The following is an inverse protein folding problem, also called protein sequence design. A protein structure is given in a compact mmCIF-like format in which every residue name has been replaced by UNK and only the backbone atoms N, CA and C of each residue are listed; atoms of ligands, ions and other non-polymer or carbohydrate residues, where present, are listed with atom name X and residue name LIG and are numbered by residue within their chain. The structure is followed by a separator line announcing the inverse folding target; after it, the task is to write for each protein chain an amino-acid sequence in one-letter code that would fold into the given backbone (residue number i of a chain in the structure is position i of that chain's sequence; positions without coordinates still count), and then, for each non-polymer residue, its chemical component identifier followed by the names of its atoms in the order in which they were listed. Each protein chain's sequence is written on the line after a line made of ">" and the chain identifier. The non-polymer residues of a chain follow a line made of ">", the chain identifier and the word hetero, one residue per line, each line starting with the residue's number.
data_IF_288694731302
#
_entry.id   IF_288694731302
#
_cell.length_a   1.000
_cell.length_b   1.000
_cell.length_c   1.000
_cell.angle_alpha   90.00
_cell.angle_beta   90.00
_cell.angle_gamma   90.00
#
_symmetry.space_group_name_H-M   'P 1'
#
loop_
_entity.id
_entity.type
_entity.pdbx_description
1 polymer ?
#
# COMPACT_ATOMS: atom_id res chain seq x y z
N UNK A 1 10.98 27.52 14.13
CA UNK A 1 11.23 27.19 15.81
C UNK A 1 11.89 26.53 16.06
N UNK A 2 12.83 26.89 16.74
CA UNK A 2 13.45 25.42 17.46
C UNK A 2 12.64 24.66 18.63
N UNK A 3 12.13 23.73 17.77
CA UNK A 3 11.02 22.73 19.00
C UNK A 3 11.87 22.45 19.78
N UNK A 4 11.10 22.56 21.38
CA UNK A 4 11.78 21.39 22.36
C UNK A 4 11.96 20.42 21.84
N UNK A 5 12.77 19.38 22.40
CA UNK A 5 13.54 18.72 22.28
C UNK A 5 12.47 17.11 23.07
N UNK A 6 11.63 17.93 24.52
CA UNK A 6 10.52 17.37 24.98
C UNK A 6 9.54 16.99 23.91
N UNK A 7 9.00 17.89 23.37
CA UNK A 7 8.27 18.03 22.44
C UNK A 7 8.00 16.48 21.23
N UNK A 8 9.75 16.41 20.83
CA UNK A 8 9.53 15.34 19.81
C UNK A 8 9.20 13.95 20.13
N UNK A 9 9.83 13.98 21.71
CA UNK A 9 9.82 13.13 21.93
C UNK A 9 8.43 12.90 22.32
N UNK A 10 7.56 13.40 22.57
CA UNK A 10 6.38 13.11 23.49
C UNK A 10 5.62 13.00 21.81
N UNK A 11 5.70 13.28 20.62
CA UNK A 11 5.36 13.44 19.77
C UNK A 11 5.54 11.61 19.49
N UNK A 12 6.94 11.37 19.29
CA UNK A 12 7.24 10.25 18.63
C UNK A 12 6.43 9.38 19.79
N UNK A 13 6.62 9.37 20.89
CA UNK A 13 5.94 8.70 21.93
C UNK A 13 4.61 8.35 21.67
N UNK A 14 3.88 9.29 21.58
CA UNK A 14 2.34 8.94 21.74
C UNK A 14 1.92 8.53 19.96
N UNK A 15 3.23 8.70 18.98
CA UNK A 15 2.77 7.78 17.44
C UNK A 15 2.92 6.53 17.86
N UNK A 16 4.14 5.87 18.95
CA UNK A 16 4.37 4.76 18.88
C UNK A 16 3.41 3.99 19.49
N UNK A 17 3.06 4.92 21.04
CA UNK A 17 1.44 4.34 21.26
C UNK A 17 0.68 4.47 20.43
N UNK A 18 -0.07 4.98 19.18
CA UNK A 18 -0.77 4.74 18.83
C UNK A 18 -0.38 3.35 17.74
N UNK A 19 0.66 2.92 17.47
CA UNK A 19 0.97 2.04 16.58
C UNK A 19 0.85 0.89 17.67
N UNK A 20 1.51 0.74 18.80
CA UNK A 20 1.34 -0.25 19.81
C UNK A 20 -0.13 -0.80 20.50
N UNK A 21 -0.99 0.39 20.16
CA UNK A 21 -2.36 0.16 20.08
C UNK A 21 -2.87 -0.78 19.17
N UNK A 22 -2.86 -0.39 18.01
CA UNK A 22 -2.90 -0.68 16.22
C UNK A 22 -2.07 -2.53 16.20
N UNK A 23 -0.83 -2.33 17.37
CA UNK A 23 -0.89 -4.09 16.37
C UNK A 23 -1.43 -4.73 17.58
N UNK A 24 -1.48 -4.46 19.41
CA UNK A 24 -2.35 -5.12 20.19
C UNK A 24 -3.60 -5.49 19.56
N UNK A 25 -4.17 -4.88 19.58
CA UNK A 25 -5.90 -4.58 18.81
C UNK A 25 -6.08 -5.56 17.96
N UNK A 26 -4.94 -5.55 17.17
CA UNK A 26 -4.93 -6.52 15.69
C UNK A 26 -4.12 -8.09 16.14
N UNK A 27 -3.21 -8.03 16.36
CA UNK A 27 -3.04 -9.16 16.26
C UNK A 27 -3.56 -10.45 17.26
N UNK A 28 -4.24 -9.52 18.21
CA UNK A 28 -5.52 -10.46 19.09
C UNK A 28 -6.36 -11.23 18.24
N UNK A 29 -6.27 -10.84 16.71
CA UNK A 29 -7.52 -12.19 16.36
C UNK A 29 -7.45 -11.35 14.88
N UNK A 30 -6.85 -12.01 14.20
CA UNK A 30 -6.40 -12.31 13.00
C UNK A 30 -8.05 -12.60 11.57
N UNK A 31 -8.57 -11.39 11.28
CA UNK A 31 -9.64 -11.20 10.51
C UNK A 31 -9.44 -10.58 9.69
N UNK A 32 -9.93 -10.94 8.18
CA UNK A 32 -10.24 -10.35 7.24
C UNK A 32 -11.09 -8.72 8.06
N UNK A 33 -10.73 -7.52 7.49
CA UNK A 33 -11.17 -6.45 7.88
C UNK A 33 -11.93 -5.81 6.53
N UNK A 34 -13.52 -4.98 7.42
CA UNK A 34 -14.40 -4.99 7.26
C UNK A 34 -14.37 -3.31 6.73
N UNK A 35 -15.54 -2.64 5.52
CA UNK A 35 -15.26 -1.76 5.12
C UNK A 35 -15.58 -0.37 6.20
N UNK A 36 -16.75 -1.17 6.84
CA UNK A 36 -17.57 -0.40 8.18
C UNK A 36 -16.36 -0.10 9.50
N UNK A 37 -15.32 -1.27 9.73
CA UNK A 37 -14.39 -0.94 10.64
C UNK A 37 -13.33 -0.14 10.18
N UNK A 38 -12.81 -0.49 8.68
CA UNK A 38 -11.87 0.42 8.11
C UNK A 38 -12.40 1.77 7.97
N UNK A 39 -13.31 2.19 7.62
CA UNK A 39 -14.10 3.46 7.94
C UNK A 39 -14.04 4.14 9.32
N UNK A 40 -14.65 3.57 10.30
CA UNK A 40 -14.45 4.05 12.13
C UNK A 40 -12.75 4.18 12.23
N UNK A 41 -12.01 3.04 12.06
CA UNK A 41 -10.23 3.44 12.22
C UNK A 41 -10.07 4.81 11.49
N UNK A 42 -10.48 4.94 9.85
CA UNK A 42 -9.79 6.16 9.08
C UNK A 42 -10.36 7.83 10.02
N UNK A 43 -11.56 7.23 10.40
CA UNK A 43 -12.30 8.76 11.45
C UNK A 43 -11.62 8.97 12.46
N UNK A 44 -11.30 7.57 13.30
CA UNK A 44 -10.20 7.49 14.24
C UNK A 44 -8.77 8.51 14.04
N UNK A 45 -8.02 7.58 13.11
CA UNK A 45 -6.47 8.52 12.70
C UNK A 45 -6.86 9.66 12.42
N UNK A 46 -7.82 10.24 11.54
CA UNK A 46 -8.03 11.75 11.17
C UNK A 46 -8.38 12.27 11.92
N UNK A 47 -9.03 12.42 13.53
CA UNK A 47 -9.44 12.75 14.67
C UNK A 47 -8.26 13.11 15.25
N UNK A 48 -7.52 11.72 15.06
CA UNK A 48 -6.17 12.38 16.05
C UNK A 48 -5.51 13.16 15.65
N UNK A 49 -5.29 13.35 13.64
CA UNK A 49 -4.53 14.40 13.52
C UNK A 49 -5.03 15.48 13.21
N UNK A 50 -6.16 15.65 13.21
CA UNK A 50 -7.15 17.21 13.82
C UNK A 50 -6.91 17.98 14.98
N UNK A 51 -6.62 16.86 15.87
CA UNK A 51 -6.87 17.36 17.21
C UNK A 51 -5.01 17.82 17.62
N UNK A 52 -4.69 17.09 17.11
CA UNK A 52 -2.95 17.46 17.04
C UNK A 52 -2.70 18.66 16.40
N UNK A 53 -3.56 19.20 15.13
CA UNK A 53 -3.23 20.60 14.54
C UNK A 53 -3.76 21.39 14.88
N UNK A 54 -4.70 21.22 15.55
CA UNK A 54 -5.43 21.89 16.59
C UNK A 54 -4.34 22.35 18.17
N UNK A 55 -3.64 21.67 18.50
CA UNK A 55 -2.89 21.68 19.80
C UNK A 55 -1.75 22.44 18.95
N UNK A 56 -1.35 22.54 17.48
CA UNK A 56 -0.26 23.19 17.34
C UNK A 56 -0.76 24.31 16.77
N UNK A 57 -2.12 24.92 16.47
CA UNK A 57 -2.34 26.02 16.53
C UNK A 57 -2.67 27.14 17.18
N UNK A 58 -3.21 26.36 18.43
CA UNK A 58 -3.48 26.40 20.16
C UNK A 58 -1.85 26.99 20.19
N UNK A 59 -1.07 26.24 20.75
CA UNK A 59 0.58 26.18 20.88
C UNK A 59 1.19 26.95 20.17
N UNK A 60 0.94 26.49 19.40
CA UNK A 60 2.40 27.55 17.99
C UNK A 60 2.05 28.50 17.70
N UNK A 61 0.60 29.13 17.41
CA UNK A 61 -0.08 30.39 16.43
C UNK A 61 -0.38 29.57 14.86
N UNK A 62 -0.78 30.79 14.69
CA UNK A 62 -1.61 31.02 12.91
C UNK A 62 -1.34 29.58 12.03
N UNK A 63 0.49 30.22 11.81
CA UNK A 63 0.83 29.86 10.85
C UNK A 63 1.57 28.78 11.28
N UNK A 64 1.96 27.95 12.23
CA UNK A 64 2.40 26.76 11.95
C UNK A 64 1.14 25.72 12.30
N UNK A 65 0.12 26.39 12.92
CA UNK A 65 -1.57 25.31 12.76
C UNK A 65 -1.83 25.30 11.13
N UNK A 66 -1.76 26.08 10.17
CA UNK A 66 -2.09 26.52 9.22
C UNK A 66 -1.01 25.08 8.19
N UNK A 67 0.78 25.70 8.26
CA UNK A 67 1.34 24.69 7.68
C UNK A 67 1.20 23.33 7.99
N UNK A 68 1.33 22.91 9.34
CA UNK A 68 0.76 21.68 9.80
C UNK A 68 -0.71 21.02 8.63
N UNK A 69 -1.98 21.72 9.19
CA UNK A 69 -3.29 21.03 7.87
C UNK A 69 -2.70 20.95 6.66
N UNK A 70 -2.32 21.63 6.19
CA UNK A 70 -1.50 22.08 4.85
C UNK A 70 -0.87 21.00 4.53
N UNK A 71 0.07 20.56 4.74
CA UNK A 71 1.28 19.37 5.09
C UNK A 71 0.77 18.32 5.08
N UNK A 72 -0.55 17.77 6.17
CA UNK A 72 -1.56 16.73 6.41
C UNK A 72 -1.82 16.61 5.19
N UNK A 73 -2.66 17.86 4.82
CA UNK A 73 -3.63 16.71 3.77
C UNK A 73 -2.60 16.57 2.17
N UNK A 74 -1.37 17.46 1.76
CA UNK A 74 -1.14 17.17 0.98
C UNK A 74 0.21 15.42 1.09
N UNK A 75 0.33 15.23 2.09
CA UNK A 75 0.65 14.10 2.67
C UNK A 75 -0.63 13.05 2.45
N UNK A 76 -1.97 13.69 2.90
CA UNK A 76 -2.43 12.44 3.31
C UNK A 76 -3.13 12.23 1.59
N UNK A 77 -3.18 13.25 0.75
CA UNK A 77 -3.54 13.24 -0.30
C UNK A 77 -2.46 11.93 -1.65
N UNK A 78 -0.94 12.79 -1.19
CA UNK A 78 -0.44 12.15 -1.98
C UNK A 78 0.10 10.57 -1.53
N UNK A 79 -0.36 9.98 -0.22
CA UNK A 79 0.21 8.72 0.45
C UNK A 79 -1.48 7.93 -0.11
N UNK A 80 -2.41 8.62 -0.37
CA UNK A 80 -3.58 7.59 -1.03
C UNK A 80 -3.19 7.49 -2.18
N UNK A 81 -2.21 8.13 -2.99
CA UNK A 81 -1.95 7.52 -4.73
C UNK A 81 -0.68 6.34 -4.28
N UNK A 82 -0.15 6.62 -3.62
CA UNK A 82 0.37 5.25 -2.86
C UNK A 82 -0.08 3.92 -2.77
N UNK A 83 -1.23 3.92 -2.41
CA UNK A 83 -2.03 2.92 -2.02
C UNK A 83 -2.24 1.98 -3.38
N UNK A 84 -2.44 2.27 -4.46
CA UNK A 84 -2.18 1.64 -5.83
C UNK A 84 -1.24 0.82 -6.09
N UNK A 85 0.20 1.53 -5.68
CA UNK A 85 1.68 0.43 -5.81
C UNK A 85 1.18 -0.35 -4.95
N UNK A 86 0.75 -0.33 -3.55
CA UNK A 86 0.80 -1.39 -2.66
C UNK A 86 -0.46 -2.54 -2.80
N UNK A 87 -1.43 -1.99 -3.33
CA UNK A 87 -2.21 -2.97 -3.76
C UNK A 87 -1.84 -3.51 -5.23
N UNK A 88 -1.26 -3.04 -6.22
CA UNK A 88 -0.30 -3.88 -7.03
C UNK A 88 0.81 -4.71 -6.57
N UNK A 89 1.55 -4.13 -5.74
CA UNK A 89 2.59 -5.44 -5.64
C UNK A 89 1.93 -6.45 -4.40
N UNK A 90 0.65 -5.98 -4.08
CA UNK A 90 0.07 -7.38 -2.82
C UNK A 90 -0.75 -8.22 -3.81
N UNK A 91 -1.39 -7.74 -4.99
CA UNK A 91 -1.91 -8.54 -6.01
C UNK A 91 -0.69 -9.21 -6.72
N UNK A 92 0.52 -8.42 -7.32
CA UNK A 92 1.55 -9.17 -7.57
C UNK A 92 2.28 -10.73 -7.23
N UNK A 93 2.24 -10.48 -5.78
CA UNK A 93 2.95 -11.34 -5.02
C UNK A 93 1.83 -12.30 -4.39
N UNK A 94 0.36 -11.69 -4.93
CA UNK A 94 -0.59 -13.04 -4.05
C UNK A 94 -0.59 -13.17 -2.75
N UNK A 95 -0.59 -12.28 -1.92
CA UNK A 95 -0.18 -12.39 -0.53
C UNK A 95 -1.57 -12.47 -0.12
N UNK A 96 -1.66 -13.42 0.59
CA UNK A 96 -2.90 -13.79 1.31
C UNK A 96 -3.57 -12.88 2.44
N UNK A 97 -4.70 -12.50 2.29
CA UNK A 97 -5.48 -11.42 2.90
C UNK A 97 -5.55 -11.23 4.31
N UNK A 98 -4.86 -12.29 5.03
CA UNK A 98 -4.76 -12.40 6.29
C UNK A 98 -3.79 -11.73 6.44
N UNK A 99 -2.88 -12.00 5.78
CA UNK A 99 -1.23 -11.48 6.25
C UNK A 99 -0.95 -10.10 5.48
N UNK A 100 -1.79 -9.34 4.46
CA UNK A 100 -1.68 -7.72 3.43
C UNK A 100 -1.64 -7.28 4.93
N UNK A 101 -2.24 -6.93 6.19
CA UNK A 101 -2.24 -6.13 7.53
C UNK A 101 -0.97 -6.12 7.90
N UNK A 102 -0.24 -7.01 8.55
CA UNK A 102 1.20 -7.26 8.61
C UNK A 102 2.17 -6.99 7.76
N UNK A 103 1.83 -7.27 6.25
CA UNK A 103 3.05 -6.34 5.52
C UNK A 103 2.94 -4.57 5.13
N UNK A 104 1.18 -4.30 5.73
CA UNK A 104 1.21 -3.07 5.30
C UNK A 104 1.44 -1.89 6.87
N UNK A 105 1.48 -2.84 7.63
CA UNK A 105 1.98 -2.29 8.78
C UNK A 105 3.68 -1.77 9.31
N UNK A 106 4.11 -3.55 8.99
CA UNK A 106 5.48 -3.41 8.62
C UNK A 106 6.54 -2.15 7.98
N UNK A 107 5.65 -1.95 6.64
CA UNK A 107 5.79 -1.50 5.62
C UNK A 107 5.64 0.24 6.04
N UNK A 108 4.87 0.66 6.73
CA UNK A 108 4.29 2.13 7.56
C UNK A 108 5.36 2.39 8.23
N UNK A 109 5.70 1.40 9.17
CA UNK A 109 7.00 1.52 9.79
C UNK A 109 8.68 1.60 9.65
N UNK A 110 8.59 0.66 8.24
CA UNK A 110 10.16 0.99 7.73
C UNK A 110 9.46 2.44 6.85
N UNK A 111 8.51 2.88 6.54
CA UNK A 111 8.28 4.20 5.82
C UNK A 111 8.68 5.35 6.77
N UNK A 112 7.75 5.48 7.73
CA UNK A 112 8.36 6.71 8.80
C UNK A 112 9.43 6.91 9.04
N UNK A 113 10.04 5.45 9.19
CA UNK A 113 11.68 5.94 9.88
C UNK A 113 12.77 6.33 8.60
N UNK A 114 11.97 5.95 7.18
CA UNK A 114 12.91 6.22 6.13
C UNK A 114 13.06 7.42 6.27
N UNK A 115 11.70 7.90 5.94
CA UNK A 115 11.19 9.39 6.03
C UNK A 115 11.49 10.65 7.16
N UNK A 116 11.64 9.95 8.46
CA UNK A 116 12.39 10.71 9.62
C UNK A 116 13.98 10.87 9.22
N UNK A 117 14.94 9.66 8.65
CA UNK A 117 16.38 9.99 8.24
C UNK A 117 15.88 10.66 6.62
N UNK A 118 14.97 10.59 5.89
CA UNK A 118 15.18 11.98 4.91
C UNK A 118 14.90 13.08 5.49
N UNK A 119 13.93 13.91 6.47
CA UNK A 119 13.93 14.73 6.64
C UNK A 119 15.24 15.26 7.85
N UNK A 120 15.47 14.24 8.48
CA UNK A 120 16.86 14.61 9.39
C UNK A 120 18.25 15.29 8.21
N UNK A 121 18.11 14.45 7.01
CA UNK A 121 19.48 14.58 6.39
C UNK A 121 19.39 15.61 5.28
N UNK A 122 17.69 15.95 4.87
CA UNK A 122 17.44 17.13 4.42
C UNK A 122 16.87 17.34 3.00
N UNK A 123 16.54 17.77 2.30
CA UNK A 123 15.81 18.15 0.66
C UNK A 123 16.91 18.07 0.12
N UNK A 124 18.03 18.88 0.43
CA UNK A 124 19.41 19.23 -0.95
C UNK A 124 20.06 18.06 -0.67
N UNK A 125 20.10 17.01 -0.13
CA UNK A 125 20.97 15.14 -0.37
C UNK A 125 19.51 14.73 -0.93
N UNK A 126 18.65 14.49 -1.43
CA UNK A 126 17.81 13.47 -1.74
C UNK A 126 17.74 14.34 -3.77
N UNK A 127 18.39 15.52 -3.73
CA UNK A 127 18.20 16.07 -5.27
C UNK A 127 19.52 15.12 -5.85
N UNK A 128 20.37 14.49 -5.65
CA UNK A 128 21.74 13.52 -5.96
C UNK A 128 20.58 12.07 -6.47
N UNK A 129 19.52 12.08 -5.57
CA UNK A 129 19.30 10.62 -6.11
C UNK A 129 18.29 10.40 -7.52
N UNK A 130 18.35 11.40 -8.19
CA UNK A 130 17.61 11.77 -9.69
C UNK A 130 17.38 9.92 -10.70
N UNK A 131 18.11 9.86 -10.71
CA UNK A 131 18.92 8.86 -11.33
C UNK A 131 17.64 7.49 -11.14
N UNK A 132 17.05 7.28 -9.44
CA UNK A 132 16.86 6.31 -9.20
C UNK A 132 15.09 6.13 -9.86
N UNK A 133 14.64 7.66 -10.08
CA UNK A 133 13.50 7.86 -10.85
C UNK A 133 13.31 7.10 -12.39
N UNK A 134 14.20 6.86 -12.72
CA UNK A 134 14.36 6.17 -14.27
C UNK A 134 14.28 4.71 -14.34
N UNK A 135 14.33 3.82 -12.88
CA UNK A 135 15.03 2.92 -12.67
C UNK A 135 13.24 2.52 -12.61
N UNK A 136 12.85 3.01 -11.78
CA UNK A 136 11.62 3.03 -10.92
C UNK A 136 10.37 3.55 -11.84
N UNK A 137 10.37 4.64 -12.72
CA UNK A 137 9.43 4.59 -13.81
C UNK A 137 9.43 3.61 -14.54
N UNK A 138 10.93 2.85 -15.54
CA UNK A 138 10.78 1.86 -16.18
C UNK A 138 10.04 0.80 -15.45
N UNK A 139 10.38 0.56 -14.63
CA UNK A 139 9.11 -1.08 -13.87
C UNK A 139 7.90 -0.74 -13.90
N UNK A 140 7.52 0.80 -13.41
CA UNK A 140 6.44 0.62 -13.07
C UNK A 140 5.69 0.66 -14.50
N UNK A 141 6.05 0.98 -15.57
CA UNK A 141 5.48 1.32 -17.19
C UNK A 141 5.57 -0.14 -17.56
N UNK A 142 6.07 -0.75 -17.08
CA UNK A 142 6.33 -2.59 -17.49
C UNK A 142 5.51 -3.35 -17.23
N UNK A 143 4.93 -3.11 -15.64
CA UNK A 143 4.28 -3.15 -15.13
C UNK A 143 2.88 -3.25 -15.33
N UNK A 144 2.76 -2.00 -16.17
CA UNK A 144 1.02 -1.44 -16.15
C UNK A 144 1.10 -2.20 -17.90
N UNK A 145 2.26 -2.40 -18.51
CA UNK A 145 2.05 -3.43 -19.73
C UNK A 145 2.00 -4.69 -19.73
N UNK A 146 2.38 -5.22 -18.27
CA UNK A 146 1.96 -6.97 -18.08
C UNK A 146 0.56 -6.99 -17.44
N UNK A 147 0.15 -5.68 -16.68
CA UNK A 147 -1.31 -6.45 -16.08
C UNK A 147 -2.31 -5.84 -17.21
N UNK A 148 -2.56 -5.40 -18.44
CA UNK A 148 -3.02 -4.98 -19.39
C UNK A 148 -2.99 -6.66 -20.11
N UNK A 149 -1.60 -7.36 -20.17
CA UNK A 149 -1.78 -8.74 -21.22
C UNK A 149 -2.25 -9.47 -20.78
N UNK A 150 -1.97 -9.41 -18.97
CA UNK A 150 -2.16 -11.22 -18.38
C UNK A 150 -3.88 -11.08 -18.31
N UNK A 151 -4.62 -10.60 -18.98
CA UNK A 151 -6.32 -10.61 -18.42
C UNK A 151 -6.97 -10.87 -19.38
N UNK A 152 -5.85 -11.66 -20.15
CA UNK A 152 -6.93 -12.37 -21.47
C UNK A 152 -6.46 -13.60 -21.60
N UNK A 153 -7.00 -14.51 -20.97
CA UNK A 153 -7.79 -16.13 -20.94
C UNK A 153 -7.15 -16.71 -19.69
N UNK A 154 -8.10 -17.47 -19.60
CA UNK A 154 -7.42 -19.01 -18.30
C UNK A 154 -5.70 -19.59 -18.84
N UNK A 155 -5.33 -19.34 -17.51
CA UNK A 155 -4.68 -20.88 -17.62
C UNK A 155 -3.83 -20.42 -16.07
N UNK A 156 -3.25 -21.76 -15.49
CA UNK A 156 -2.30 -21.93 -14.47
C UNK A 156 -1.07 -20.98 -14.18
N UNK A 157 -1.02 -20.35 -12.98
CA UNK A 157 0.01 -20.14 -11.80
C UNK A 157 1.40 -19.89 -13.06
N UNK A 158 0.93 -18.88 -13.45
CA UNK A 158 2.22 -18.02 -14.01
C UNK A 158 2.86 -16.99 -12.91
N UNK A 159 4.39 -17.11 -12.61
CA UNK A 159 5.13 -17.05 -11.30
C UNK A 159 4.87 -15.66 -11.91
N UNK A 160 4.92 -14.63 -11.21
CA UNK A 160 4.47 -12.98 -11.32
C UNK A 160 6.88 -12.72 -11.84
N UNK A 161 6.83 -11.79 -13.28
CA UNK A 161 8.33 -11.56 -13.63
C UNK A 161 9.12 -11.20 -11.90
N UNK A 162 8.44 -10.41 -11.58
CA UNK A 162 9.34 -9.65 -10.24
C UNK A 162 9.57 -11.22 -9.17
N UNK A 163 8.56 -12.05 -9.03
CA UNK A 163 9.23 -13.36 -8.05
C UNK A 163 9.98 -14.27 -8.75
N UNK A 164 10.21 -13.96 -9.99
CA UNK A 164 10.83 -14.82 -10.54
C UNK A 164 12.79 -14.40 -10.82
N UNK A 165 12.38 -12.81 -9.96
CA UNK A 165 13.50 -12.26 -10.64
C UNK A 165 14.32 -12.20 -9.20
N UNK A 166 13.56 -11.74 -7.80
CA UNK A 166 14.07 -11.74 -7.11
C UNK A 166 14.41 -13.13 -6.27
N UNK A 167 13.78 -14.51 -6.63
CA UNK A 167 13.91 -15.82 -6.63
C UNK A 167 15.60 -16.45 -7.34
N UNK A 168 16.28 -15.34 -8.47
CA UNK A 168 17.03 -15.82 -8.70
C UNK A 168 18.20 -15.16 -7.74
N UNK A 169 17.99 -14.17 -7.19
CA UNK A 169 19.10 -13.71 -6.31
C UNK A 169 19.43 -14.15 -5.07
N UNK A 170 18.02 -14.55 -4.16
CA UNK A 170 18.18 -14.69 -2.69
C UNK A 170 17.52 -16.23 -2.77
N UNK A 171 17.74 -16.46 -1.80
CA UNK A 171 17.32 -18.28 -1.54
C UNK A 171 15.76 -18.06 -0.74
N UNK A 172 14.41 -17.87 -1.87
CA UNK A 172 13.11 -17.93 -1.30
C UNK A 172 12.53 -19.07 -1.29
N UNK A 173 11.67 -19.29 -0.44
CA UNK A 173 10.60 -20.35 -0.41
C UNK A 173 9.54 -20.24 -1.33
N UNK A 174 9.38 -21.63 -1.67
CA UNK A 174 8.18 -21.44 -2.55
C UNK A 174 7.10 -21.01 -2.28
N UNK A 175 6.32 -21.09 -1.36
CA UNK A 175 4.97 -20.56 -0.70
C UNK A 175 5.43 -19.61 0.70
N UNK A 176 3.90 -19.13 0.85
CA UNK A 176 4.09 -18.37 2.06
C UNK A 176 4.18 -19.43 3.61
N UNK A 177 4.79 -19.26 4.12
CA UNK A 177 5.00 -19.84 5.64
C UNK A 177 4.61 -19.10 6.83
N UNK A 178 3.43 -19.35 6.42
CA UNK A 178 2.49 -18.08 7.62
C UNK A 178 2.76 -16.93 7.92
N UNK A 179 3.28 -16.29 8.17
CA UNK A 179 3.12 -14.78 9.18
C UNK A 179 5.06 -14.55 9.03
N UNK A 180 6.00 -15.93 8.81
CA UNK A 180 7.31 -15.49 8.77
C UNK A 180 7.66 -14.84 7.93
N UNK A 181 8.88 -13.95 7.97
CA UNK A 181 9.60 -13.01 6.74
C UNK A 181 11.06 -14.09 6.80
N UNK A 182 11.71 -14.65 7.76
CA UNK A 182 12.39 -15.82 7.56
C UNK A 182 11.82 -17.12 8.19
N UNK A 183 12.75 -18.07 7.16
CA UNK A 183 12.59 -19.54 7.97
C UNK A 183 13.59 -20.45 7.58
N UNK A 184 14.08 -21.50 8.78
CA UNK A 184 15.01 -22.20 8.93
C UNK A 184 14.80 -23.55 7.76
N UNK A 185 15.11 -23.99 6.82
CA UNK A 185 15.53 -25.61 6.06
C UNK A 185 16.35 -25.65 6.20
N UNK A 186 16.67 -26.93 6.09
CA UNK A 186 17.70 -27.90 6.28
C UNK A 186 19.11 -27.19 6.56
N UNK A 187 18.80 -26.56 8.14
CA UNK A 187 20.24 -25.90 8.46
C UNK A 187 20.45 -24.28 8.03
N UNK A 188 19.95 -24.03 6.43
CA UNK A 188 20.28 -22.89 5.89
C UNK A 188 18.88 -21.90 6.41
N UNK A 189 19.28 -20.16 6.20
CA UNK A 189 18.28 -19.62 6.47
C UNK A 189 17.80 -19.16 4.67
N UNK A 190 16.39 -19.18 5.04
CA UNK A 190 15.68 -19.08 3.82
C UNK A 190 14.65 -17.64 3.70
N UNK A 191 14.38 -16.94 3.22
CA UNK A 191 13.77 -15.85 3.02
C UNK A 191 12.72 -16.19 2.44
N UNK A 192 11.29 -15.36 2.83
CA UNK A 192 9.73 -15.64 2.56
C UNK A 192 9.68 -14.95 1.14
N UNK A 193 8.31 -15.20 0.77
CA UNK A 193 8.04 -14.13 0.03
C UNK A 193 7.44 -12.63 0.51
N UNK A 194 7.08 -13.24 1.64
CA UNK A 194 6.61 -11.90 2.80
C UNK A 194 7.94 -11.23 2.85
N UNK A 195 8.81 -11.34 3.11
CA UNK A 195 10.01 -10.42 3.34
C UNK A 195 10.07 -9.53 2.27
N UNK A 196 10.13 -9.99 1.15
CA UNK A 196 10.26 -9.38 0.11
C UNK A 196 8.93 -8.79 -0.03
N UNK A 197 7.76 -8.77 -0.19
CA UNK A 197 7.20 -7.64 0.04
C UNK A 197 6.88 -6.68 0.44
N UNK A 198 7.21 -6.97 1.86
CA UNK A 198 7.56 -5.66 3.24
C UNK A 198 9.16 -5.01 2.61
N UNK A 199 9.96 -5.69 2.36
CA UNK A 199 11.06 -4.99 1.40
C UNK A 199 10.26 -3.59 0.04
N UNK A 200 9.66 -4.60 -1.01
CA UNK A 200 8.80 -3.93 -1.52
C UNK A 200 7.90 -2.54 -1.86
N UNK A 201 7.79 -2.56 -0.46
CA UNK A 201 6.52 -1.47 -0.40
C UNK A 201 7.35 -0.65 0.43
N UNK A 202 8.42 -1.07 1.00
CA UNK A 202 9.23 -0.18 2.08
C UNK A 202 10.24 0.55 0.49
N UNK A 203 10.28 0.00 -0.06
CA UNK A 203 11.05 1.10 -1.08
C UNK A 203 9.78 1.54 -2.12
N UNK A 204 8.98 1.17 -2.05
CA UNK A 204 7.93 2.04 -3.28
C UNK A 204 7.81 3.47 -2.15
N UNK A 205 7.59 3.24 -0.73
CA UNK A 205 6.97 4.59 -0.21
C UNK A 205 8.03 5.47 -0.23
N UNK A 206 9.66 4.94 0.15
CA UNK A 206 10.65 5.75 -0.64
C UNK A 206 10.99 6.74 -1.38
N UNK A 207 10.61 6.02 -2.35
CA UNK A 207 10.00 6.78 -3.73
C UNK A 207 9.26 7.20 -3.96
N UNK A 208 7.95 7.83 -3.45
CA UNK A 208 6.82 8.27 -3.44
C UNK A 208 7.88 9.45 -2.46
N UNK A 209 8.26 9.13 -1.28
CA UNK A 209 8.74 10.03 -0.30
C UNK A 209 10.12 11.34 -1.26
N UNK A 210 10.60 10.93 -2.36
CA UNK A 210 11.25 11.77 -3.32
C UNK A 210 10.50 12.73 -3.90
N UNK A 211 9.38 12.73 -4.12
CA UNK A 211 8.37 13.55 -4.47
C UNK A 211 7.96 14.94 -3.71
N UNK A 212 7.50 13.99 -3.03
CA UNK A 212 6.47 14.35 -1.49
C UNK A 212 7.45 14.99 -0.45
N UNK A 213 8.87 14.50 -0.42
CA UNK A 213 9.27 15.56 1.28
C UNK A 213 10.08 16.82 0.31
N UNK A 214 10.07 17.29 -0.76
CA UNK A 214 10.31 18.19 -1.63
C UNK A 214 9.14 19.16 -1.51
N UNK A 215 7.75 18.32 -2.19
CA UNK A 215 6.43 18.96 -1.60
C UNK A 215 6.42 19.87 -0.57
N UNK A 216 6.47 19.12 0.68
CA UNK A 216 6.09 19.45 2.20
C UNK A 216 6.93 20.42 2.54
N UNK A 217 8.32 20.18 2.25
CA UNK A 217 9.55 21.66 2.36
C UNK A 217 9.28 22.59 1.78
N UNK A 218 8.24 22.66 0.48
CA UNK A 218 7.64 24.20 0.07
C UNK A 218 6.64 24.53 0.76
N UNK A 219 6.17 24.01 1.81
CA UNK A 219 5.06 24.00 2.40
C UNK A 219 5.28 24.93 4.05
N UNK A 220 6.64 23.94 4.31
CA UNK A 220 7.10 24.13 5.76
C UNK A 220 8.40 24.13 6.12
N UNK A 221 9.05 24.54 6.29
CA UNK A 221 10.90 24.45 6.68
C UNK A 221 10.92 24.12 8.16
N UNK A 222 9.80 23.52 8.88
CA UNK A 222 10.25 23.41 10.21
C UNK A 222 10.13 21.73 10.30
N UNK A 223 11.18 21.41 10.18
CA UNK A 223 11.18 19.49 10.19
C UNK A 223 10.42 18.45 10.88
N UNK A 224 10.38 19.22 12.40
CA UNK A 224 9.12 19.02 13.09
C UNK A 224 7.58 18.96 12.44
N UNK A 225 7.32 19.91 12.00
CA UNK A 225 5.98 19.49 11.28
C UNK A 225 5.37 19.02 9.97
N UNK A 226 6.58 19.02 9.57
CA UNK A 226 7.42 18.27 8.19
C UNK A 226 7.24 16.46 8.84
N UNK A 227 7.86 16.25 9.51
CA UNK A 227 7.64 14.83 10.29
C UNK A 227 6.42 14.66 11.08
N UNK A 228 6.12 15.45 11.53
CA UNK A 228 4.30 15.07 12.33
C UNK A 228 3.33 15.00 11.17
N UNK A 229 3.00 15.72 9.97
CA UNK A 229 2.08 15.89 9.07
C UNK A 229 2.41 14.52 8.45
N UNK A 230 3.64 14.62 8.44
CA UNK A 230 3.80 12.77 7.61
C UNK A 230 3.36 11.77 8.39
N UNK A 231 3.85 11.71 9.46
CA UNK A 231 3.90 10.30 10.58
C UNK A 231 2.18 10.36 10.66
N UNK A 232 1.41 11.44 10.73
CA UNK A 232 -0.21 10.85 10.85
C UNK A 232 -1.09 10.89 10.01
N UNK A 233 -0.35 10.97 8.54
CA UNK A 233 -0.62 11.37 6.99
C UNK A 233 -0.63 9.15 7.07
N UNK A 234 0.88 9.05 7.44
CA UNK A 234 0.99 7.47 6.95
C UNK A 234 -0.01 6.31 8.18
N UNK A 235 -0.29 6.62 8.77
CA UNK A 235 -1.08 6.19 9.98
C UNK A 235 -2.46 5.50 9.92
N UNK A 236 -3.27 6.62 8.91
CA UNK A 236 -4.69 6.33 8.56
C UNK A 236 -4.78 5.19 7.03
N UNK A 237 -3.22 5.00 6.66
CA UNK A 237 -3.21 3.91 5.14
C UNK A 237 -3.47 2.42 5.16
N UNK A 238 -3.02 2.23 5.91
CA UNK A 238 -3.56 0.85 6.09
C UNK A 238 -5.03 0.76 6.19
N UNK A 239 -5.91 1.99 7.15
CA UNK A 239 -7.28 1.21 7.01
C UNK A 239 -7.53 1.58 5.48
N UNK A 240 -7.22 2.37 5.04
CA UNK A 240 -7.82 3.45 3.37
C UNK A 240 -7.71 2.21 2.78
N UNK A 241 -6.15 1.18 2.75
CA UNK A 241 -5.89 0.13 1.75
C UNK A 241 -7.49 -0.52 1.97
N UNK A 242 -7.84 -0.90 2.94
CA UNK A 242 -8.90 -2.22 3.02
C UNK A 242 -9.95 -1.26 2.64
N UNK A 243 -10.47 0.01 2.93
CA UNK A 243 -11.43 0.44 2.16
C UNK A 243 -11.64 0.64 0.91
N UNK A 244 -10.40 1.08 0.13
CA UNK A 244 -10.14 1.26 -1.31
C UNK A 244 -10.32 -0.41 -2.16
N UNK A 245 -9.62 -1.73 -1.17
CA UNK A 245 -9.82 -2.98 -1.31
C UNK A 245 -11.36 -3.38 -1.46
N UNK A 246 -12.07 -3.11 -0.52
CA UNK A 246 -13.39 -3.07 -0.44
C UNK A 246 -14.31 -2.78 -1.91
N UNK A 247 -13.91 -1.29 -2.52
CA UNK A 247 -14.38 -0.58 -3.71
C UNK A 247 -14.36 -1.26 -4.31
N UNK A 248 -12.68 -1.59 -4.78
CA UNK A 248 -11.90 -2.06 -5.61
C UNK A 248 -11.98 -3.56 -6.29
N UNK A 249 -12.46 -4.44 -5.24
CA UNK A 249 -12.95 -5.43 -5.60
C UNK A 249 -14.46 -6.18 -6.39
N UNK A 250 -14.81 -4.91 -6.27
CA UNK A 250 -16.48 -4.95 -7.16
C UNK A 250 -16.47 -4.35 -8.52
N UNK A 251 -15.09 -3.69 -9.28
CA UNK A 251 -14.61 -3.41 -10.37
C UNK A 251 -14.19 -4.12 -11.57
N UNK A 252 -15.07 -4.86 -12.15
CA UNK A 252 -14.86 -5.31 -13.54
C UNK A 252 -13.86 -4.76 -14.10
N UNK A 253 -13.23 -3.39 -14.32
CA UNK A 253 -12.30 -2.87 -14.95
C UNK A 253 -10.97 -2.48 -14.44
N UNK A 254 -11.15 -2.52 -12.93
CA UNK A 254 -10.18 -2.04 -12.16
C UNK A 254 -8.89 -2.43 -12.72
N UNK A 255 -8.26 -3.74 -13.28
CA UNK A 255 -6.88 -3.76 -13.63
C UNK A 255 -6.26 -2.83 -14.73
N UNK A 256 -7.86 -2.57 -15.88
CA UNK A 256 -7.09 -1.82 -16.88
C UNK A 256 -7.13 -0.37 -16.18
N UNK A 257 -7.95 0.49 -15.36
CA UNK A 257 -7.69 1.64 -14.41
C UNK A 257 -6.36 1.65 -13.91
N UNK A 258 -5.94 0.82 -13.09
CA UNK A 258 -4.60 0.66 -12.17
C UNK A 258 -3.24 0.81 -13.41
N UNK A 259 -3.81 0.13 -14.40
CA UNK A 259 -2.63 -0.21 -15.52
C UNK A 259 -2.16 1.25 -16.08
N UNK A 260 -3.42 1.86 -16.27
CA UNK A 260 -3.41 3.22 -16.91
C UNK A 260 -2.57 4.26 -15.63
N UNK A 261 -3.20 4.42 -14.46
CA UNK A 261 -2.87 4.90 -13.24
C UNK A 261 -0.88 4.46 -13.46
N UNK A 262 -0.96 3.40 -13.23
CA UNK A 262 0.61 2.88 -13.20
C UNK A 262 1.56 3.07 -14.04
N UNK A 263 1.08 3.38 -15.88
CA UNK A 263 1.94 3.95 -16.56
C UNK A 263 1.71 5.04 -16.62
N UNK A 264 1.23 5.87 -16.21
CA UNK A 264 0.87 7.45 -15.79
C UNK A 264 1.94 7.82 -15.04
N UNK A 265 2.28 7.56 -13.66
CA UNK A 265 2.78 7.66 -12.38
C UNK A 265 4.45 7.15 -12.87
N UNK A 266 4.52 6.09 -13.41
CA UNK A 266 5.93 5.48 -14.32
C UNK A 266 6.56 6.75 -14.95
N UNK A 267 5.43 7.02 -16.01
CA UNK A 267 5.94 8.18 -17.35
C UNK A 267 6.01 9.51 -16.44
N UNK A 268 5.73 9.64 -15.50
CA UNK A 268 6.08 10.89 -14.34
C UNK A 268 7.33 11.29 -14.23
N UNK A 269 7.41 9.37 -13.66
CA UNK A 269 9.01 9.52 -12.72
C UNK A 269 9.70 9.60 -13.45
N UNK A 270 9.91 9.11 -14.97
CA UNK A 270 11.05 9.20 -16.17
C UNK A 270 10.33 11.06 -16.64
N UNK A 271 9.68 11.76 -16.66
CA UNK A 271 9.78 12.96 -16.80
C UNK A 271 10.46 13.78 -15.87
N UNK A 272 9.94 13.58 -14.69
CA UNK A 272 10.27 14.83 -13.42
C UNK A 272 12.03 14.33 -13.91
N UNK A 273 12.70 12.75 -14.00
CA UNK A 273 13.82 12.86 -13.81
C UNK A 273 14.60 13.36 -14.96
N UNK A 274 14.45 13.33 -16.56
CA UNK A 274 14.47 14.14 -17.41
C UNK A 274 14.56 15.52 -17.11
N UNK A 275 13.82 16.31 -16.67
CA UNK A 275 13.69 17.28 -16.08
C UNK A 275 14.75 17.73 -15.23
N UNK A 276 15.19 17.69 -14.29
CA UNK A 276 15.81 17.80 -13.66
C UNK A 276 17.65 17.39 -14.10
N UNK A 277 17.34 16.49 -15.04
CA UNK A 277 18.91 17.01 -16.13
C UNK A 277 19.09 17.84 -16.85
N UNK A 278 17.64 18.42 -16.69
CA UNK A 278 17.83 19.65 -17.72
C UNK A 278 17.33 19.08 -19.66
N UNK A 279 16.93 18.18 -19.79
CA UNK A 279 16.73 17.47 -21.32
C UNK A 279 15.41 17.86 -21.97
N UNK A 280 14.74 17.92 -20.92
CA UNK A 280 13.00 18.25 -21.21
C UNK A 280 12.98 19.84 -21.15
N UNK A 281 11.72 20.71 -21.85
CA UNK A 281 11.32 21.92 -21.63
C UNK A 281 10.58 21.96 -20.45
N UNK A 282 10.53 23.38 -19.70
CA UNK A 282 10.52 23.52 -18.44
C UNK A 282 8.90 23.67 -18.05
N UNK A 283 8.29 23.66 -19.85
CA UNK A 283 6.26 23.73 -19.62
C UNK A 283 6.24 22.22 -19.17
N UNK A 284 7.06 20.64 -19.45
CA UNK A 284 6.60 19.53 -19.36
C UNK A 284 6.78 19.36 -17.90
N UNK A 285 6.42 19.94 -17.01
CA UNK A 285 6.04 19.18 -15.28
C UNK A 285 5.09 18.78 -15.39
N UNK A 286 4.92 17.59 -14.80
CA UNK A 286 3.39 17.58 -14.13
C UNK A 286 3.37 17.70 -12.86
N UNK A 287 2.44 18.53 -12.42
CA UNK A 287 2.02 19.13 -11.23
C UNK A 287 1.51 18.09 -11.05
N UNK A 288 1.89 18.08 -9.25
CA UNK A 288 1.08 16.82 -8.36
C UNK A 288 -0.21 16.76 -8.58
N UNK A 289 -0.67 17.95 -8.40
CA UNK A 289 -2.30 18.43 -8.54
C UNK A 289 -3.17 17.60 -10.08
N UNK A 290 -2.36 17.82 -11.19
CA UNK A 290 -2.18 17.40 -12.24
C UNK A 290 -2.54 15.80 -12.00
N UNK A 291 -1.30 15.04 -11.41
CA UNK A 291 -1.36 13.64 -11.01
C UNK A 291 -2.64 13.31 -9.75
N UNK A 292 -2.91 13.60 -9.30
CA UNK A 292 -4.30 13.69 -8.30
C UNK A 292 -5.58 13.54 -9.13
N UNK A 293 -5.16 14.44 -9.90
CA UNK A 293 -6.47 14.91 -10.93
C UNK A 293 -6.79 13.93 -11.80
N UNK A 294 -5.77 13.66 -12.66
CA UNK A 294 -5.81 12.24 -13.27
C UNK A 294 -6.14 11.18 -12.81
N UNK A 295 -5.47 10.82 -12.01
CA UNK A 295 -5.81 9.09 -11.04
C UNK A 295 -7.53 9.49 -10.69
N UNK A 296 -7.80 10.65 -9.99
CA UNK A 296 -9.38 10.85 -9.38
C UNK A 296 -10.51 10.62 -11.05
N UNK A 297 -9.89 10.72 -12.12
CA UNK A 297 -10.51 11.18 -13.45
C UNK A 297 -10.68 9.76 -13.88
N UNK A 298 -9.31 8.99 -14.04
CA UNK A 298 -9.51 7.25 -13.79
C UNK A 298 -10.19 6.07 -14.00
N UNK A 299 -10.42 6.57 -11.74
CA UNK A 299 -10.63 6.11 -11.07
C UNK A 299 -12.42 6.03 -11.29
N UNK A 300 -12.62 7.47 -11.25
CA UNK A 300 -14.18 7.72 -11.83
C UNK A 300 -14.55 7.00 -13.07
N UNK A 301 -14.29 7.23 -14.08
CA UNK A 301 -14.00 6.47 -15.17
C UNK A 301 -14.28 5.35 -15.02
N UNK A 302 -13.17 4.52 -14.60
CA UNK A 302 -13.34 3.17 -14.80
C UNK A 302 -14.54 2.05 -13.20
N UNK A 303 -14.63 3.21 -12.17
CA UNK A 303 -15.72 3.10 -11.60
C UNK A 303 -17.27 3.03 -12.19
N UNK A 304 -17.19 4.20 -12.78
CA UNK A 304 -18.99 4.23 -13.76
C UNK A 304 -19.01 3.35 -14.50
N UNK A 305 -17.45 2.86 -15.63
CA UNK A 305 -17.81 2.12 -16.31
C UNK A 305 -17.88 0.63 -15.48
N UNK A 306 -17.80 0.04 -14.85
CA UNK A 306 -17.67 -0.87 -13.83
C UNK A 306 -19.11 -1.36 -13.29
N UNK A 307 -19.71 -0.22 -12.61
CA UNK A 307 -20.78 -0.16 -12.19
C UNK A 307 -21.55 0.00 -13.64
N UNK A 308 -21.36 0.41 -14.21
CA UNK A 308 -22.61 0.30 -15.66
C UNK A 308 -22.20 -0.99 -15.83
N UNK A 309 -21.71 -1.91 -16.41
CA UNK A 309 -21.31 -3.38 -16.58
C UNK A 309 -22.14 -4.48 -15.88
N UNK A 310 -21.56 -4.10 -14.27
CA UNK A 310 -22.07 -5.09 -13.38
C UNK A 310 -22.95 -4.86 -13.51
N UNK A 311 -23.77 -3.84 -13.72
CA UNK A 311 -25.54 -3.58 -13.42
C UNK A 311 -25.99 -4.66 -14.40
N UNK A 312 -25.55 -4.37 -15.84
CA UNK A 312 -26.07 -5.23 -16.92
C UNK A 312 -25.70 -6.84 -17.35
N UNK A 313 -24.50 -7.50 -16.16
CA UNK A 313 -23.97 -8.47 -16.50
C UNK A 313 -23.05 -8.74 -15.24
N UNK A 314 -24.16 -9.44 -13.80
CA UNK A 314 -23.55 -9.75 -12.78
C UNK A 314 -22.40 -10.75 -12.31
N UNK A 315 -22.55 -11.20 -13.75
CA UNK A 315 -21.26 -12.84 -13.71
C UNK A 315 -20.02 -12.30 -13.98
N UNK A 316 -19.92 -11.15 -14.86
CA UNK A 316 -18.61 -9.83 -15.52
C UNK A 316 -18.08 -9.46 -14.23
N UNK A 317 -18.44 -9.32 -12.97
CA UNK A 317 -18.43 -8.92 -12.03
C UNK A 317 -17.12 -9.77 -10.98
N UNK A 318 -17.05 -11.02 -10.96
CA UNK A 318 -16.41 -12.06 -10.59
C UNK A 318 -15.37 -12.06 -11.30
N UNK A 319 -15.01 -11.91 -12.83
CA UNK A 319 -14.23 -12.51 -13.56
C UNK A 319 -13.17 -11.22 -13.77
N UNK A 320 -13.57 -10.08 -13.54
CA UNK A 320 -12.70 -9.25 -13.99
C UNK A 320 -11.62 -8.28 -12.90
N UNK A 321 -12.45 -8.45 -11.33
CA UNK A 321 -11.51 -7.65 -9.94
C UNK A 321 -10.38 -8.68 -10.40
N UNK A 322 -9.09 -7.55 -9.46
CA UNK A 322 -8.13 -7.93 -8.53
C UNK A 322 -8.18 -9.13 -7.63
N UNK A 323 -7.82 -10.46 -7.69
CA UNK A 323 -8.19 -11.04 -6.85
C UNK A 323 -6.71 -10.38 -5.41
N UNK A 324 -7.09 -9.43 -4.83
CA UNK A 324 -6.92 -8.99 -3.75
C UNK A 324 -7.26 -10.09 -2.18
N UNK A 325 -7.72 -11.08 -2.67
CA UNK A 325 -8.20 -11.93 -1.51
C UNK A 325 -7.25 -14.02 -2.23
N UNK A 326 -6.60 -13.89 -1.94
CA UNK A 326 -5.62 -14.83 -1.71
C UNK A 326 -5.89 -15.30 -1.17
N UNK A 327 -6.29 -16.76 -1.08
CA UNK A 327 -6.36 -17.40 0.29
C UNK A 327 -5.17 -18.15 0.98
N UNK A 328 -4.91 -18.06 2.49
CA UNK A 328 -3.31 -18.70 2.52
C UNK A 328 -3.52 -19.79 2.60
N UNK A 329 -1.88 -20.65 2.66
CA UNK A 329 -1.71 -21.94 2.31
C UNK A 329 -2.60 -22.46 3.41
N UNK A 330 -2.57 -22.38 5.07
CA UNK A 330 -2.71 -22.39 6.09
C UNK A 330 -4.94 -22.66 6.09
N UNK A 331 -5.24 -22.01 5.42
CA UNK A 331 -6.46 -21.72 4.96
C UNK A 331 -7.19 -22.90 4.34
N UNK A 332 -6.46 -23.17 3.30
CA UNK A 332 -6.53 -24.06 2.03
C UNK A 332 -6.38 -25.22 2.76
N UNK A 333 -5.62 -26.01 3.69
CA UNK A 333 -5.15 -27.04 4.03
C UNK A 333 -6.18 -27.06 5.14
N UNK A 334 -6.58 -26.38 5.98
CA UNK A 334 -7.94 -26.84 7.02
C UNK A 334 -8.97 -26.66 5.67
N UNK A 335 -9.47 -26.06 4.92
CA UNK A 335 -10.78 -26.32 4.56
C UNK A 335 -11.18 -27.43 3.61
N UNK A 336 -9.51 -28.11 3.02
CA UNK A 336 -9.44 -29.37 2.46
C UNK A 336 -9.88 -30.69 3.47
N UNK A 337 -9.05 -30.10 4.79
CA UNK A 337 -9.16 -31.14 6.11
C UNK A 337 -11.10 -30.71 6.76
N UNK A 338 -11.67 -29.98 6.53
CA UNK A 338 -13.00 -29.77 6.33
C UNK A 338 -13.77 -30.30 5.59
N UNK A 339 -13.12 -30.34 4.35
CA UNK A 339 -14.05 -31.06 3.59
C UNK A 339 -14.21 -32.64 3.47
N UNK A 340 -12.64 -32.84 3.64
CA UNK A 340 -12.69 -34.39 3.53
C UNK A 340 -13.33 -35.11 5.02
N UNK A 341 -13.17 -34.17 5.92
CA UNK A 341 -13.79 -34.65 7.21
C UNK A 341 -15.24 -34.84 7.20
N UNK A 342 -16.33 -33.59 6.53
CA UNK A 342 -17.56 -33.56 6.11
C UNK A 342 -18.10 -34.73 5.01
N UNK A 343 -16.90 -35.54 3.94
CA UNK A 343 -17.60 -36.31 2.94
C UNK A 343 -17.29 -37.72 4.05
N UNK A 344 -16.50 -37.98 4.85
CA UNK A 344 -16.37 -39.27 5.63
C UNK A 344 -17.45 -39.60 6.35
N UNK A 345 -18.10 -37.89 7.23
CA UNK A 345 -19.50 -37.88 7.87
C UNK A 345 -20.74 -38.57 7.02
N UNK A 346 -20.50 -38.08 5.98
CA UNK A 346 -21.73 -38.10 4.71
C UNK A 346 -21.97 -39.63 4.45
N UNK A 347 -20.77 -40.40 4.11
CA UNK A 347 -20.59 -41.38 3.78
C UNK A 347 -21.14 -42.28 5.25
N UNK A 348 -20.46 -42.02 5.97
CA UNK A 348 -21.02 -43.10 7.37
C UNK A 348 -22.62 -42.90 7.99
N UNK A 349 -23.55 -41.50 7.66
CA UNK A 349 -24.41 -41.59 7.32
C UNK A 349 -25.36 -42.19 6.14
N UNK A 350 -24.76 -42.23 4.98
CA UNK A 350 -25.63 -42.57 4.26
C UNK A 350 -25.64 -44.29 4.23
N UNK A 351 -24.06 -45.02 4.97
CA UNK A 351 -23.78 -46.70 4.99
C UNK A 351 -24.95 -46.81 6.61
N UNK A 352 -25.47 -46.31 7.10
CA UNK A 352 -25.81 -46.29 8.74
C UNK A 352 -27.45 -45.96 8.00
N UNK A 353 -28.49 -45.41 6.67
CA UNK A 353 -29.74 -45.80 6.31
C UNK A 353 -29.92 -47.11 5.31
N UNK A 354 -28.52 -47.67 4.78
CA UNK A 354 -28.57 -48.79 3.62
C UNK A 354 -28.60 -49.98 4.73
N UNK A 355 -28.63 -50.28 6.13
CA UNK A 355 -28.35 -50.78 7.05
C UNK A 355 -29.44 -51.29 8.01
N UNK A 356 -30.95 -49.82 7.56
CA UNK A 356 -32.25 -50.19 8.23
C UNK A 356 -32.91 -50.34 7.55
#
# INVERSE_FOLDING_TARGET
>A
MTVPFWLWLATIGGLLVLIAIDLVIVDRKPHEVTTGEAARWVTFYVSCAVLFGIGVWVFGGHDPGVEFFTGYITEYSLSVDNLFIFMVIMSSFKVPAIHQHRVLLIGILIALVMRGAFIAVGAALIAQFVWIFFLFGAVLVWTAVSMVRDNGGHEEYHENAVTRWVRKIFPVTDDYVGHHSFVKKDGKRYITPMFVVIVAIGSADLLFAVDSIPAIFGITQDAYLVFAANAFALMGLRQLYFLLGGLVNKLVYLSYGLAIILGFIGLKLVLHALHEYHVTPAWLEINNWMSLGFIVVVLTATTLLSLRKAKRDPEAASAGGMNLKAEAPEQREEREAKELGAQDHAEQEAGSRTEK
#
